data_IF_841202926361
#
_entry.id   IF_841202926361
#
_cell.length_a   1.000
_cell.length_b   1.000
_cell.length_c   1.000
_cell.angle_alpha   90.00
_cell.angle_beta   90.00
_cell.angle_gamma   90.00
#
_symmetry.space_group_name_H-M   'P 1'
#
loop_
_entity.id
_entity.type
_entity.pdbx_description
1 polymer ?
#
# COMPACT_ATOMS: atom_id res chain seq x y z
N UNK A 1 -11.46 23.34 13.56
CA UNK A 1 -12.05 24.68 12.66
C UNK A 1 -11.18 25.72 12.42
N UNK A 2 -11.39 25.82 10.82
CA UNK A 2 -10.92 27.18 9.82
C UNK A 2 -10.13 28.50 10.78
N UNK A 3 -11.53 28.82 11.18
CA UNK A 3 -11.15 30.11 11.67
C UNK A 3 -11.12 30.09 13.18
N UNK A 4 -11.17 29.11 13.97
CA UNK A 4 -10.98 28.75 15.54
C UNK A 4 -12.07 29.44 16.01
N UNK A 5 -12.87 29.58 15.42
CA UNK A 5 -14.21 30.30 16.00
C UNK A 5 -15.37 29.34 16.57
N UNK A 6 -15.69 29.72 18.14
CA UNK A 6 -16.64 28.45 18.83
C UNK A 6 -18.20 28.50 18.00
N UNK A 7 -18.44 27.39 17.76
CA UNK A 7 -20.05 27.42 17.06
C UNK A 7 -20.78 27.36 17.94
N UNK A 8 -21.86 28.79 18.08
CA UNK A 8 -23.09 28.86 18.85
C UNK A 8 -23.98 28.44 18.63
N UNK A 9 -24.60 27.82 19.81
CA UNK A 9 -26.47 27.13 19.27
C UNK A 9 -27.56 28.11 19.48
N UNK A 10 -26.93 29.00 20.37
CA UNK A 10 -28.20 29.70 20.89
C UNK A 10 -27.81 31.43 20.50
N UNK A 11 -28.02 32.26 19.99
CA UNK A 11 -27.47 33.82 20.12
C UNK A 11 -28.31 34.61 21.01
N UNK A 12 -28.70 34.38 22.19
CA UNK A 12 -29.92 34.79 23.78
C UNK A 12 -28.70 34.73 24.54
N UNK A 13 -28.05 34.10 24.47
CA UNK A 13 -27.07 33.75 25.48
C UNK A 13 -25.88 34.76 25.99
N UNK A 14 -26.40 36.22 26.39
CA UNK A 14 -25.89 37.35 26.29
C UNK A 14 -24.78 37.77 27.31
N UNK A 15 -24.13 36.37 27.92
CA UNK A 15 -22.82 36.10 28.91
C UNK A 15 -22.03 34.84 27.77
N UNK A 16 -22.19 34.80 26.79
CA UNK A 16 -21.65 33.58 26.29
C UNK A 16 -20.70 34.41 24.99
N UNK A 17 -21.41 35.35 24.16
CA UNK A 17 -20.65 35.70 22.83
C UNK A 17 -19.60 36.76 23.60
N UNK A 18 -18.60 35.89 24.06
CA UNK A 18 -17.26 36.81 24.24
C UNK A 18 -16.39 37.18 23.18
N UNK A 19 -15.66 38.19 23.07
CA UNK A 19 -14.54 38.13 21.82
C UNK A 19 -13.80 37.16 21.56
N UNK A 20 -13.95 36.49 22.54
CA UNK A 20 -12.73 34.63 22.45
C UNK A 20 -13.72 33.84 22.12
N UNK A 21 -15.18 33.92 21.37
CA UNK A 21 -15.83 33.14 20.76
C UNK A 21 -15.47 33.41 18.91
N UNK A 22 -15.31 34.31 18.81
CA UNK A 22 -14.80 35.16 17.11
C UNK A 22 -13.89 34.37 16.94
N UNK A 23 -13.55 33.60 15.34
CA UNK A 23 -12.61 32.92 14.92
C UNK A 23 -11.92 34.37 14.26
N UNK A 24 -10.65 34.13 13.40
CA UNK A 24 -9.69 35.37 12.71
C UNK A 24 -9.81 34.41 11.62
N UNK A 25 -10.00 35.47 10.64
CA UNK A 25 -9.64 34.80 9.14
C UNK A 25 -8.86 36.27 8.51
N UNK A 26 -8.10 35.84 7.79
CA UNK A 26 -7.17 36.83 7.25
C UNK A 26 -7.43 37.30 5.58
N UNK A 27 -8.48 36.47 4.91
CA UNK A 27 -9.07 37.02 3.67
C UNK A 27 -10.08 35.86 3.80
N UNK A 28 -11.48 37.06 2.63
CA UNK A 28 -12.83 36.27 2.84
C UNK A 28 -12.88 36.59 1.46
N UNK A 29 -13.27 36.57 0.37
CA UNK A 29 -13.41 36.21 -1.27
C UNK A 29 -14.25 35.64 -1.83
N UNK A 30 -14.93 36.26 -2.73
CA UNK A 30 -15.62 35.31 -3.36
C UNK A 30 -15.32 34.46 -4.58
N UNK A 31 -15.70 33.22 -4.61
CA UNK A 31 -14.72 32.46 -6.23
C UNK A 31 -16.31 32.14 -6.56
N UNK A 32 -15.79 32.34 -8.30
CA UNK A 32 -16.99 32.00 -9.15
C UNK A 32 -16.60 30.67 -9.72
N UNK A 33 -17.36 29.61 -9.63
CA UNK A 33 -16.56 28.52 -10.46
C UNK A 33 -18.12 28.19 -11.22
N UNK A 34 -17.60 27.84 -12.72
CA UNK A 34 -19.19 27.77 -13.38
C UNK A 34 -20.42 28.79 -13.16
N UNK A 35 -21.43 28.37 -13.02
CA UNK A 35 -22.57 29.45 -12.69
C UNK A 35 -22.52 29.69 -11.54
N UNK A 36 -21.74 29.22 -10.45
CA UNK A 36 -22.02 29.43 -9.09
C UNK A 36 -21.09 30.26 -8.60
N UNK A 37 -21.74 30.80 -7.50
CA UNK A 37 -20.70 31.88 -6.93
C UNK A 37 -20.04 31.43 -4.87
N UNK A 38 -18.86 31.09 -4.54
CA UNK A 38 -18.85 30.22 -3.67
C UNK A 38 -18.04 31.58 -2.78
N UNK A 39 -18.26 31.34 -1.27
CA UNK A 39 -17.32 32.09 -0.58
C UNK A 39 -15.84 31.01 -0.09
N UNK A 40 -14.83 31.77 -0.42
CA UNK A 40 -13.75 31.40 0.03
C UNK A 40 -12.82 31.95 1.06
N UNK A 41 -12.83 31.33 2.01
CA UNK A 41 -12.20 31.62 3.26
C UNK A 41 -10.80 31.15 2.98
N UNK A 42 -9.94 32.45 3.74
CA UNK A 42 -8.62 32.28 3.97
C UNK A 42 -7.73 32.56 4.96
N UNK A 43 -7.10 31.62 5.63
CA UNK A 43 -6.06 32.32 6.50
C UNK A 43 -4.60 31.79 6.70
N UNK A 44 -3.91 32.89 6.66
CA UNK A 44 -2.50 32.94 6.15
C UNK A 44 -1.99 32.50 7.65
N UNK A 45 -1.28 31.43 7.48
CA UNK A 45 -0.29 30.41 8.22
C UNK A 45 1.20 31.62 8.22
N UNK A 46 1.71 31.94 9.06
CA UNK A 46 3.21 32.58 8.90
C UNK A 46 3.74 31.63 8.82
N UNK A 47 4.48 31.32 7.65
CA UNK A 47 5.26 30.28 7.56
C UNK A 47 6.75 30.03 8.07
N UNK A 48 6.93 30.84 9.25
CA UNK A 48 8.09 30.99 9.98
C UNK A 48 7.95 31.24 11.57
N UNK A 49 7.31 30.43 12.12
CA UNK A 49 7.14 30.69 13.20
C UNK A 49 7.95 29.01 13.95
N UNK A 50 8.57 28.89 14.73
CA UNK A 50 9.43 28.06 15.05
C UNK A 50 8.44 27.60 16.18
N UNK A 51 7.69 25.99 16.65
CA UNK A 51 7.42 25.87 17.83
C UNK A 51 7.77 26.59 19.55
N UNK A 52 7.31 28.04 19.34
CA UNK A 52 6.96 28.56 20.19
C UNK A 52 5.28 28.59 21.09
N UNK A 53 5.32 27.68 21.94
CA UNK A 53 4.04 27.02 22.43
C UNK A 53 3.51 28.51 23.29
N UNK A 54 3.34 29.65 23.03
CA UNK A 54 3.01 30.90 23.97
C UNK A 54 2.26 31.67 22.55
N UNK A 55 0.90 31.42 22.04
CA UNK A 55 -0.38 32.29 22.22
C UNK A 55 -1.40 31.12 21.16
N UNK A 56 -2.55 31.12 21.68
CA UNK A 56 -3.81 30.67 21.44
C UNK A 56 -4.32 31.17 20.33
N UNK A 57 -4.19 30.85 18.90
CA UNK A 57 -5.10 30.93 17.94
C UNK A 57 -4.91 29.47 17.51
N UNK A 58 -6.28 29.12 18.14
CA UNK A 58 -7.23 27.32 17.86
C UNK A 58 -7.32 27.04 16.24
N UNK A 59 -6.67 27.90 15.24
CA UNK A 59 -6.59 27.33 13.87
C UNK A 59 -6.22 25.92 13.59
N UNK A 60 -6.85 25.19 12.88
CA UNK A 60 -6.26 23.95 12.57
C UNK A 60 -5.67 24.23 11.13
N UNK A 61 -4.80 23.51 10.27
CA UNK A 61 -4.62 24.10 8.77
C UNK A 61 -6.22 23.08 8.11
N UNK A 62 -6.69 23.74 7.87
CA UNK A 62 -7.73 23.44 6.83
C UNK A 62 -7.39 24.04 5.49
N UNK A 63 -7.43 23.12 4.45
CA UNK A 63 -7.44 23.17 2.93
C UNK A 63 -8.95 22.44 2.45
N UNK A 64 -9.55 23.18 1.57
CA UNK A 64 -10.45 22.70 0.83
C UNK A 64 -10.29 22.50 -0.44
N UNK A 65 -10.54 21.30 -1.22
CA UNK A 65 -10.02 21.29 -2.56
C UNK A 65 -11.48 21.08 -3.23
N UNK A 66 -11.63 22.15 -4.42
CA UNK A 66 -13.09 22.10 -5.16
C UNK A 66 -12.59 21.52 -5.84
N UNK A 67 -13.63 20.31 -6.38
CA UNK A 67 -14.01 19.35 -7.55
C UNK A 67 -14.90 19.57 -8.35
N UNK A 68 -14.72 19.57 -9.58
CA UNK A 68 -15.76 19.84 -10.39
C UNK A 68 -15.87 18.82 -11.68
N UNK A 69 -16.87 18.41 -11.89
CA UNK A 69 -17.19 17.61 -13.25
C UNK A 69 -18.59 17.65 -14.09
N UNK A 70 -18.61 16.91 -15.43
CA UNK A 70 -19.09 17.27 -16.25
C UNK A 70 -20.41 16.59 -15.55
N UNK A 71 -20.81 15.46 -14.84
CA UNK A 71 -21.86 14.83 -14.68
C UNK A 71 -21.80 14.88 -12.90
N UNK A 72 -23.08 13.70 -12.32
CA UNK A 72 -22.78 13.22 -11.14
C UNK A 72 -21.84 11.72 -11.11
N UNK A 73 -22.04 10.84 -12.12
CA UNK A 73 -21.07 9.84 -12.02
C UNK A 73 -19.50 10.06 -11.73
N UNK A 74 -19.02 10.70 -12.82
CA UNK A 74 -18.26 11.32 -12.43
C UNK A 74 -17.52 12.49 -11.62
N UNK A 75 -18.35 12.98 -11.13
CA UNK A 75 -17.74 13.63 -9.65
C UNK A 75 -17.97 12.21 -8.65
N UNK A 76 -18.99 11.46 -8.64
CA UNK A 76 -19.02 10.38 -7.81
C UNK A 76 -17.43 10.01 -7.59
N UNK A 77 -17.32 9.12 -8.88
CA UNK A 77 -15.60 8.56 -8.92
C UNK A 77 -14.58 9.51 -8.70
N UNK A 78 -14.66 10.59 -9.11
CA UNK A 78 -13.48 11.85 -8.85
C UNK A 78 -13.29 11.89 -7.45
N UNK A 79 -14.28 12.13 -6.84
CA UNK A 79 -14.54 12.35 -5.11
C UNK A 79 -14.19 10.70 -4.46
N UNK A 80 -14.59 9.84 -4.90
CA UNK A 80 -14.45 8.74 -4.08
C UNK A 80 -12.28 8.34 -4.53
N UNK A 81 -11.70 8.75 -5.92
CA UNK A 81 -10.63 8.43 -6.30
C UNK A 81 -9.86 9.26 -5.34
N UNK A 82 -10.16 10.66 -5.06
CA UNK A 82 -9.63 11.68 -4.11
C UNK A 82 -9.62 11.27 -2.63
N UNK A 83 -10.76 11.10 -2.21
CA UNK A 83 -11.00 10.74 -0.71
C UNK A 83 -9.89 9.41 -0.47
N UNK A 84 -9.84 8.30 -1.38
CA UNK A 84 -9.04 7.49 -1.37
C UNK A 84 -7.73 7.86 -0.99
N UNK A 85 -7.20 8.04 -2.28
CA UNK A 85 -5.49 8.70 -2.54
C UNK A 85 -5.01 9.44 -1.10
N UNK A 86 -5.81 10.75 -0.77
CA UNK A 86 -5.66 11.47 0.67
C UNK A 86 -5.52 10.32 2.01
N UNK A 87 -6.57 9.75 2.27
CA UNK A 87 -6.57 8.22 3.01
C UNK A 87 -5.70 7.92 2.88
N UNK A 88 -4.95 6.99 1.97
CA UNK A 88 -3.72 6.56 2.03
C UNK A 88 -2.37 6.99 2.09
N UNK A 89 -2.41 8.74 1.77
CA UNK A 89 -1.19 9.40 1.96
C UNK A 89 -1.06 9.91 3.22
N UNK A 90 -2.61 9.98 3.91
CA UNK A 90 -2.79 10.04 5.43
C UNK A 90 -1.71 8.85 6.46
N UNK A 91 -2.38 7.88 5.96
CA UNK A 91 -1.86 6.60 6.47
C UNK A 91 -0.15 6.17 6.55
N UNK A 92 0.08 7.31 4.99
CA UNK A 92 1.72 6.76 4.75
C UNK A 92 2.63 8.03 5.78
N UNK A 93 1.75 8.85 6.48
CA UNK A 93 2.70 9.35 7.51
C UNK A 93 2.95 8.47 8.53
N UNK A 94 1.95 7.86 9.25
CA UNK A 94 1.83 7.22 10.14
C UNK A 94 2.44 6.14 10.28
N UNK A 95 2.67 5.38 9.16
CA UNK A 95 3.22 3.77 8.94
C UNK A 95 3.93 3.94 7.14
N UNK A 96 5.19 4.98 7.34
CA UNK A 96 5.82 5.01 5.80
C UNK A 96 6.04 3.69 5.13
N UNK A 97 5.68 2.42 5.45
CA UNK A 97 5.89 1.41 4.67
C UNK A 97 5.59 1.31 3.54
N UNK A 98 6.05 1.09 2.19
CA UNK A 98 5.82 0.84 1.22
C UNK A 98 6.75 -0.15 0.61
N UNK A 99 6.03 -1.23 -0.46
CA UNK A 99 6.39 -1.88 -1.41
C UNK A 99 6.51 -1.66 -3.14
N UNK A 100 7.63 -2.30 -3.53
CA UNK A 100 7.56 -2.10 -5.24
C UNK A 100 5.70 -2.95 -5.65
N UNK A 101 4.80 -1.89 -6.44
CA UNK A 101 3.75 -2.63 -6.75
C UNK A 101 3.72 -3.53 -8.11
N UNK A 102 2.23 -3.31 -8.68
CA UNK A 102 2.27 -3.66 -10.15
C UNK A 102 2.43 -5.51 -10.32
N UNK A 103 2.14 -6.17 -9.01
CA UNK A 103 2.37 -7.27 -9.02
C UNK A 103 3.03 -8.08 -8.37
N UNK A 104 4.10 -7.39 -7.96
CA UNK A 104 5.94 -7.85 -7.76
C UNK A 104 5.89 -8.43 -6.48
N UNK A 105 5.18 -8.17 -5.65
CA UNK A 105 5.07 -8.76 -4.06
C UNK A 105 4.35 -9.87 -4.04
N UNK A 106 3.49 -10.24 -4.53
CA UNK A 106 2.65 -11.49 -5.03
C UNK A 106 3.76 -12.64 -5.78
N UNK A 107 4.43 -12.53 -6.89
CA UNK A 107 4.70 -13.28 -7.70
C UNK A 107 6.44 -12.92 -6.67
N UNK A 108 7.18 -12.06 -6.33
CA UNK A 108 7.99 -12.17 -5.38
C UNK A 108 7.87 -13.53 -4.25
N UNK A 109 6.54 -13.36 -3.16
CA UNK A 109 6.47 -14.31 -2.36
C UNK A 109 6.05 -15.49 -2.61
N UNK A 110 5.01 -15.67 -3.83
CA UNK A 110 5.29 -17.15 -4.74
C UNK A 110 6.20 -17.70 -5.47
N UNK A 111 7.63 -17.30 -5.03
CA UNK A 111 8.84 -17.53 -6.08
C UNK A 111 9.27 -17.75 -4.35
N UNK A 112 9.16 -17.39 -3.08
CA UNK A 112 10.22 -17.71 -2.26
C UNK A 112 9.28 -18.65 -1.19
N UNK A 113 7.99 -18.79 -1.35
CA UNK A 113 7.00 -19.75 -0.82
C UNK A 113 7.63 -20.89 -1.73
N UNK A 114 8.18 -20.95 -3.35
CA UNK A 114 7.80 -22.50 -3.70
C UNK A 114 9.41 -23.05 -3.39
N UNK A 115 10.66 -22.24 -3.26
CA UNK A 115 11.69 -22.20 -3.35
C UNK A 115 11.87 -23.23 -1.75
N UNK A 116 10.86 -22.18 -0.57
CA UNK A 116 10.55 -23.03 0.70
C UNK A 116 10.25 -24.25 0.64
N UNK A 117 9.25 -24.49 -0.27
CA UNK A 117 8.35 -25.79 -0.41
C UNK A 117 9.49 -26.55 -0.63
N UNK A 118 10.35 -26.61 -1.46
CA UNK A 118 11.51 -27.41 -2.48
C UNK A 118 12.63 -27.99 -1.68
N UNK A 119 12.61 -26.97 -0.45
CA UNK A 119 13.53 -26.98 0.71
C UNK A 119 12.81 -28.33 1.69
N UNK A 120 11.70 -28.20 1.96
CA UNK A 120 10.75 -29.17 2.93
C UNK A 120 10.82 -30.36 1.87
N UNK A 121 11.04 -30.90 0.77
CA UNK A 121 11.36 -32.16 0.06
C UNK A 121 12.80 -32.73 0.22
N UNK A 122 13.54 -31.91 0.46
CA UNK A 122 15.07 -32.90 0.39
C UNK A 122 15.29 -32.71 1.74
N UNK A 123 14.91 -33.76 2.38
CA UNK A 123 15.31 -34.16 4.24
C UNK A 123 16.98 -34.46 4.09
N UNK A 124 17.55 -34.00 4.43
CA UNK A 124 18.85 -34.00 5.47
C UNK A 124 18.49 -35.11 5.87
N UNK A 125 19.52 -36.20 5.94
CA UNK A 125 19.91 -37.47 5.55
C UNK A 125 19.47 -38.30 7.08
N UNK A 126 18.02 -38.24 7.72
CA UNK A 126 17.64 -38.76 8.77
C UNK A 126 16.48 -39.65 8.40
N UNK A 127 16.61 -40.99 8.85
CA UNK A 127 15.11 -41.63 8.87
C UNK A 127 13.99 -41.05 9.37
N UNK A 128 13.11 -40.15 8.84
CA UNK A 128 12.12 -39.65 8.61
C UNK A 128 10.96 -40.82 8.77
N UNK A 129 10.33 -40.61 10.02
CA UNK A 129 9.18 -41.31 9.86
C UNK A 129 8.04 -41.29 8.86
N UNK A 130 7.42 -42.55 8.41
CA UNK A 130 6.13 -42.56 7.10
C UNK A 130 5.06 -41.29 7.18
N UNK A 131 4.74 -41.21 7.91
CA UNK A 131 3.81 -39.86 9.01
C UNK A 131 4.22 -38.68 8.50
N UNK A 132 5.57 -38.12 8.84
CA UNK A 132 6.28 -37.78 8.66
C UNK A 132 6.67 -36.74 7.51
N UNK A 133 6.89 -37.66 6.19
CA UNK A 133 6.59 -37.65 5.23
C UNK A 133 5.58 -37.55 4.07
N UNK A 134 4.72 -37.92 4.91
CA UNK A 134 3.44 -37.63 4.18
C UNK A 134 2.61 -36.54 4.35
N UNK A 135 3.15 -35.77 5.51
CA UNK A 135 2.58 -34.45 6.31
C UNK A 135 3.49 -33.49 5.60
N UNK A 136 4.98 -33.55 5.61
CA UNK A 136 5.54 -32.42 4.62
C UNK A 136 5.23 -32.15 2.86
N UNK A 137 4.52 -33.48 2.65
CA UNK A 137 4.41 -33.13 1.70
C UNK A 137 3.23 -33.17 0.89
N UNK A 138 2.13 -33.25 1.70
CA UNK A 138 0.97 -32.49 1.87
C UNK A 138 1.41 -31.08 1.91
N UNK A 139 1.84 -30.18 2.72
CA UNK A 139 2.28 -29.19 3.55
C UNK A 139 2.93 -28.22 2.06
N UNK A 140 4.02 -29.11 1.34
CA UNK A 140 4.15 -28.78 0.17
C UNK A 140 3.88 -28.16 -1.15
N UNK A 141 3.10 -29.24 -1.08
CA UNK A 141 1.60 -28.96 -2.23
C UNK A 141 0.95 -27.83 -2.00
N UNK A 142 0.63 -27.85 -0.20
CA UNK A 142 -0.49 -26.55 -0.31
C UNK A 142 0.00 -25.42 -0.57
N UNK A 143 1.65 -25.40 0.06
CA UNK A 143 2.19 -24.02 -0.08
C UNK A 143 2.32 -23.72 -1.71
N UNK A 144 2.32 -25.06 -2.68
CA UNK A 144 2.82 -24.68 -3.45
C UNK A 144 1.03 -24.10 -4.53
N UNK A 145 0.44 -24.31 -4.11
CA UNK A 145 -0.95 -24.29 -4.27
C UNK A 145 -1.34 -22.90 -4.04
N UNK A 146 -0.77 -22.29 -3.16
CA UNK A 146 -1.06 -21.03 -2.34
C UNK A 146 -0.04 -20.03 -3.21
N UNK A 147 0.88 -20.35 -3.60
CA UNK A 147 2.04 -19.24 -4.44
C UNK A 147 1.67 -19.46 -5.96
N UNK A 148 0.35 -20.58 -6.35
CA UNK A 148 -0.09 -20.34 -7.98
C UNK A 148 -0.99 -19.36 -7.77
N UNK A 149 -1.92 -19.20 -6.53
CA UNK A 149 -3.09 -18.20 -6.36
C UNK A 149 -2.71 -17.22 -6.14
N UNK A 150 -1.59 -16.18 -5.33
CA UNK A 150 -0.65 -15.48 -5.69
C UNK A 150 0.14 -14.64 -7.33
N UNK A 151 0.16 -16.00 -7.76
CA UNK A 151 0.41 -15.45 -9.02
C UNK A 151 -0.79 -14.88 -10.19
N UNK A 152 -2.38 -16.18 -9.67
CA UNK A 152 -2.95 -15.50 -10.68
C UNK A 152 -3.75 -14.51 -10.26
N UNK A 153 -3.57 -14.01 -8.69
CA UNK A 153 -4.11 -12.76 -8.36
C UNK A 153 -3.02 -11.54 -8.72
N UNK A 154 -2.10 -11.66 -8.91
CA UNK A 154 -1.19 -10.63 -10.02
C UNK A 154 -1.12 -10.68 -11.29
N UNK A 155 -1.51 -11.93 -11.87
CA UNK A 155 -2.30 -12.11 -13.42
C UNK A 155 -3.65 -11.39 -13.71
N UNK A 156 -4.39 -11.09 -12.93
CA UNK A 156 -5.35 -10.49 -13.05
C UNK A 156 -5.31 -8.75 -13.07
N UNK A 157 -3.78 -8.41 -13.42
CA UNK A 157 -3.57 -6.88 -13.93
C UNK A 157 -3.05 -6.91 -15.33
N UNK A 158 -3.28 -7.94 -16.05
CA UNK A 158 -3.76 -8.43 -17.76
C UNK A 158 -4.82 -7.85 -17.98
N UNK A 159 -5.65 -7.78 -16.87
CA UNK A 159 -7.33 -7.18 -17.37
C UNK A 159 -8.43 -8.60 -17.52
N UNK A 160 -8.99 -8.42 -17.95
CA UNK A 160 -10.57 -9.07 -17.51
C UNK A 160 -10.39 -10.18 -18.88
N UNK A 161 -10.07 -9.53 -19.96
CA UNK A 161 -10.08 -10.32 -21.33
C UNK A 161 -8.93 -10.86 -21.67
N UNK A 162 -7.96 -10.66 -20.84
CA UNK A 162 -6.97 -11.33 -21.32
C UNK A 162 -6.51 -13.03 -20.98
N UNK A 163 -6.01 -14.14 -21.64
CA UNK A 163 -6.21 -15.44 -21.44
C UNK A 163 -5.85 -15.99 -20.90
N UNK A 164 -5.49 -17.28 -20.01
CA UNK A 164 -4.96 -17.43 -19.09
C UNK A 164 -3.32 -18.00 -19.72
N UNK A 165 -3.25 -18.00 -20.77
CA UNK A 165 -1.59 -17.85 -21.53
C UNK A 165 -1.25 -16.78 -21.30
N UNK A 166 -1.58 -15.60 -21.15
CA UNK A 166 -1.25 -14.02 -21.47
C UNK A 166 -0.93 -13.83 -19.97
N UNK A 167 -1.72 -14.44 -19.27
CA UNK A 167 -1.41 -14.33 -17.82
C UNK A 167 -0.19 -14.52 -16.95
N UNK A 168 0.03 -16.15 -17.40
CA UNK A 168 1.21 -17.02 -17.34
C UNK A 168 2.34 -16.36 -17.95
N UNK A 169 2.31 -15.90 -18.97
CA UNK A 169 3.23 -15.22 -19.42
C UNK A 169 3.86 -13.64 -19.30
N UNK A 170 2.91 -13.43 -18.52
CA UNK A 170 2.93 -12.14 -17.73
C UNK A 170 4.02 -12.23 -16.36
N UNK A 171 3.48 -12.96 -15.89
CA UNK A 171 3.75 -13.78 -14.28
C UNK A 171 5.43 -13.87 -14.88
N UNK A 172 5.49 -14.98 -15.69
CA UNK A 172 7.18 -14.99 -16.46
C UNK A 172 7.99 -14.42 -16.32
N UNK A 173 7.24 -13.06 -17.24
CA UNK A 173 8.27 -11.93 -17.76
C UNK A 173 8.41 -10.63 -16.59
N UNK A 174 7.80 -10.81 -15.61
CA UNK A 174 7.93 -10.33 -14.40
C UNK A 174 9.11 -10.76 -13.67
N UNK A 175 8.47 -12.32 -13.53
CA UNK A 175 10.00 -13.25 -12.55
C UNK A 175 11.23 -13.24 -13.23
N UNK A 176 11.38 -12.99 -14.52
CA UNK A 176 12.43 -13.48 -15.41
C UNK A 176 13.06 -11.79 -15.12
N UNK A 177 12.29 -10.52 -14.58
CA UNK A 177 13.00 -9.30 -14.77
C UNK A 177 13.49 -9.07 -13.61
N UNK A 178 13.02 -9.85 -12.49
CA UNK A 178 13.47 -9.70 -10.81
C UNK A 178 14.53 -11.09 -10.59
N UNK A 179 15.13 -11.96 -11.50
CA UNK A 179 15.50 -13.31 -11.38
C UNK A 179 17.08 -12.91 -10.72
N UNK A 180 17.73 -11.81 -10.38
CA UNK A 180 18.75 -11.89 -9.70
C UNK A 180 18.54 -11.42 -8.64
N UNK A 181 17.65 -10.42 -8.14
CA UNK A 181 16.87 -9.97 -6.90
C UNK A 181 16.69 -11.28 -6.15
N UNK A 182 15.65 -12.29 -7.29
CA UNK A 182 15.14 -13.43 -6.38
C UNK A 182 16.18 -14.25 -5.73
N UNK A 183 17.14 -14.70 -6.87
CA UNK A 183 18.32 -15.32 -6.60
C UNK A 183 19.31 -14.97 -5.24
N UNK A 184 19.71 -13.44 -5.10
CA UNK A 184 19.98 -13.05 -3.80
C UNK A 184 19.54 -13.54 -2.77
N UNK A 185 18.02 -13.61 -2.87
CA UNK A 185 17.17 -13.34 -1.53
C UNK A 185 16.90 -15.03 -1.25
N UNK A 186 16.95 -15.77 -2.11
CA UNK A 186 17.27 -17.42 -2.19
C UNK A 186 18.60 -17.40 -1.34
N UNK A 187 19.67 -17.05 -1.77
CA UNK A 187 21.11 -17.03 -0.74
C UNK A 187 21.03 -16.65 0.42
N UNK A 188 20.21 -15.66 0.65
CA UNK A 188 20.40 -15.09 1.85
C UNK A 188 19.68 -15.77 3.11
N UNK A 189 18.25 -16.66 2.11
CA UNK A 189 17.01 -17.38 3.19
C UNK A 189 17.69 -18.86 3.44
N UNK A 190 19.41 -19.38 2.81
CA UNK A 190 19.81 -20.56 2.43
C UNK A 190 21.25 -20.23 3.78
N UNK A 191 21.38 -19.17 3.86
CA UNK A 191 22.91 -18.28 4.67
C UNK A 191 23.89 -18.98 3.74
N UNK A 192 24.18 -18.97 2.48
CA UNK A 192 25.28 -19.07 1.60
C UNK A 192 25.75 -17.57 0.91
N UNK A 193 25.12 -16.77 1.64
CA UNK A 193 24.97 -15.22 1.12
C UNK A 193 26.73 -14.76 0.66
N UNK A 194 26.88 -14.68 -0.38
CA UNK A 194 28.42 -14.02 -0.82
C UNK A 194 27.98 -13.19 -1.14
N UNK A 195 28.27 -11.84 -0.61
CA UNK A 195 27.96 -10.36 -0.62
C UNK A 195 28.58 -9.52 -2.04
N UNK A 196 27.85 -10.11 -3.07
CA UNK A 196 28.12 -8.92 -4.47
C UNK A 196 27.11 -7.83 -4.21
N UNK A 197 27.01 -6.97 -3.30
CA UNK A 197 26.25 -5.68 -3.01
C UNK A 197 25.87 -5.16 -4.58
N UNK A 198 25.33 -5.39 -5.80
CA UNK A 198 25.06 -4.30 -6.20
C UNK A 198 24.36 -3.11 -5.81
N UNK A 199 25.24 -2.20 -6.22
CA UNK A 199 24.80 -0.92 -6.09
C UNK A 199 23.75 0.13 -6.20
N UNK A 200 22.79 -0.57 -6.87
CA UNK A 200 21.34 -0.09 -7.31
C UNK A 200 20.61 -1.63 -7.16
N UNK A 201 19.49 -1.83 -6.79
CA UNK A 201 18.42 -2.96 -6.57
C UNK A 201 17.03 -2.05 -7.40
N UNK A 202 16.72 -2.64 -8.57
CA UNK A 202 16.02 -2.25 -9.50
C UNK A 202 14.68 -3.21 -9.38
N UNK A 203 13.29 -3.05 -8.85
CA UNK A 203 12.12 -4.23 -8.80
C UNK A 203 11.81 -3.37 -10.41
N UNK A 204 11.03 -4.69 -10.50
CA UNK A 204 10.40 -4.69 -11.93
C UNK A 204 8.63 -5.45 -11.50
N UNK A 205 7.77 -4.31 -12.18
CA UNK A 205 6.21 -5.05 -12.10
C UNK A 205 5.48 -4.58 -13.45
N UNK A 206 4.53 -5.11 -13.07
CA UNK A 206 3.65 -4.77 -14.68
C UNK A 206 3.18 -4.02 -14.81
N UNK A 207 3.32 -3.24 -16.09
CA UNK A 207 2.57 -1.79 -16.70
C UNK A 207 1.49 -2.44 -17.31
N UNK A 208 -0.13 -2.59 -16.90
CA UNK A 208 -0.58 -2.96 -17.95
C UNK A 208 -1.36 -2.00 -19.26
N UNK A 209 -0.70 -0.87 -19.10
CA UNK A 209 -0.79 0.49 -20.21
C UNK A 209 0.42 -0.46 -21.30
N UNK A 210 1.21 -0.32 -20.70
CA UNK A 210 2.73 -0.73 -22.02
C UNK A 210 2.54 -2.73 -22.18
N UNK A 211 1.66 -3.41 -21.55
CA UNK A 211 1.65 -4.81 -21.70
C UNK A 211 3.21 -5.65 -21.05
N UNK A 212 3.89 -4.73 -20.57
CA UNK A 212 5.44 -5.30 -20.07
C UNK A 212 5.75 -5.12 -18.79
N UNK A 213 6.97 -5.90 -18.34
CA UNK A 213 7.61 -5.80 -16.99
C UNK A 213 7.90 -4.26 -17.25
N UNK A 214 8.33 -3.38 -16.26
CA UNK A 214 9.02 -1.82 -15.98
C UNK A 214 9.31 -1.79 -14.77
N UNK A 215 10.23 -1.19 -14.68
CA UNK A 215 10.83 -0.83 -13.56
C UNK A 215 10.00 0.44 -12.61
N UNK A 216 9.68 -0.68 -11.45
CA UNK A 216 8.15 -0.08 -10.66
C UNK A 216 9.29 0.89 -9.64
N UNK A 217 10.39 -0.01 -8.39
CA UNK A 217 11.66 0.82 -7.80
C UNK A 217 12.95 1.12 -7.92
N UNK A 218 13.55 2.12 -7.78
CA UNK A 218 14.88 1.85 -7.84
C UNK A 218 15.05 2.42 -6.77
N UNK A 219 16.01 1.17 -5.31
CA UNK A 219 16.64 1.77 -4.73
C UNK A 219 18.34 1.42 -4.73
N UNK A 220 19.21 2.70 -4.39
CA UNK A 220 20.76 3.12 -3.96
C UNK A 220 20.60 2.29 -2.80
N UNK A 221 21.66 1.39 -2.20
CA UNK A 221 21.94 0.77 -1.41
C UNK A 221 23.50 1.70 -0.67
N UNK A 222 23.02 2.67 0.41
CA UNK A 222 24.05 3.31 0.53
C UNK A 222 25.58 2.61 1.31
N UNK A 223 26.74 2.37 0.97
CA UNK A 223 27.53 1.80 1.65
C UNK A 223 27.54 2.70 3.34
N UNK A 224 27.87 1.71 3.88
CA UNK A 224 27.57 1.76 5.50
C UNK A 224 28.37 3.17 5.99
N UNK A 225 28.19 3.93 7.27
CA UNK A 225 28.97 3.63 8.60
C UNK A 225 28.08 3.01 9.13
N UNK A 226 29.06 2.58 10.14
CA UNK A 226 28.62 1.10 11.03
C UNK A 226 27.84 1.29 12.33
N UNK A 227 26.97 2.20 12.17
CA UNK A 227 25.73 2.39 13.70
C UNK A 227 24.57 3.11 13.35
N UNK A 228 24.36 2.89 12.03
CA UNK A 228 23.17 3.18 11.58
C UNK A 228 22.28 2.52 10.75
N UNK A 229 21.32 2.18 10.58
CA UNK A 229 20.34 0.89 10.05
C UNK A 229 20.14 1.42 8.68
N UNK A 230 20.55 -0.04 7.81
CA UNK A 230 21.18 0.05 6.26
C UNK A 230 19.62 1.33 5.88
N UNK A 231 19.63 2.41 5.75
CA UNK A 231 18.65 3.26 5.08
C UNK A 231 18.83 3.36 3.28
N UNK A 232 18.04 2.59 2.62
CA UNK A 232 18.02 2.28 1.39
C UNK A 232 17.34 3.57 1.11
N UNK A 233 18.04 4.60 0.00
CA UNK A 233 17.46 5.71 -0.72
C UNK A 233 17.09 4.96 -1.66
N UNK A 234 15.66 5.46 -1.52
CA UNK A 234 14.81 5.68 -3.27
C UNK A 234 15.31 6.52 -3.96
N UNK A 235 15.78 6.23 -5.22
CA UNK A 235 16.28 6.55 -6.81
C UNK A 235 14.70 7.43 -7.14
N UNK A 236 14.21 6.45 -7.23
CA UNK A 236 12.78 6.38 -8.06
C UNK A 236 12.03 5.43 -7.84
N UNK A 237 10.42 5.92 -7.57
CA UNK A 237 9.33 5.25 -7.48
C UNK A 237 8.32 5.67 -8.37
N UNK A 238 7.81 4.23 -9.56
CA UNK A 238 6.84 4.98 -10.05
C UNK A 238 5.40 4.11 -9.92
N UNK A 239 5.53 2.97 -8.95
CA UNK A 239 4.19 2.21 -8.45
C UNK A 239 4.43 1.50 -7.06
N UNK A 240 3.70 2.02 -6.48
CA UNK A 240 3.93 1.88 -4.94
C UNK A 240 2.48 1.06 -4.88
N UNK A 241 2.80 0.23 -3.43
CA UNK A 241 1.67 -0.26 -2.87
C UNK A 241 1.90 -0.14 -1.22
N UNK A 242 1.04 0.38 -0.56
CA UNK A 242 1.35 0.51 0.77
C UNK A 242 1.49 -1.01 1.61
N UNK A 243 2.66 -1.34 2.40
CA UNK A 243 2.77 -2.77 2.79
C UNK A 243 1.73 -2.83 3.48
N UNK A 244 1.29 -2.37 4.49
CA UNK A 244 0.40 -2.57 5.85
C UNK A 244 -1.07 -2.99 4.74
N UNK A 245 -1.43 -2.49 4.07
CA UNK A 245 -2.81 -2.55 3.07
C UNK A 245 -2.47 -4.51 2.50
N UNK A 246 -0.95 -4.58 1.87
CA UNK A 246 -1.04 -5.91 1.29
C UNK A 246 -0.70 -7.12 2.85
N UNK A 247 -0.39 -6.77 3.45
CA UNK A 247 -0.29 -7.63 4.88
C UNK A 247 -1.70 -7.59 5.80
N UNK A 248 -2.23 -7.09 5.69
CA UNK A 248 -4.00 -6.74 6.46
C UNK A 248 -4.92 -7.57 5.17
N UNK A 249 -4.57 -8.12 3.85
CA UNK A 249 -5.28 -8.82 2.94
C UNK A 249 -4.98 -9.50 2.73
N UNK A 250 -3.58 -10.54 2.96
CA UNK A 250 -3.02 -11.30 3.16
C UNK A 250 -3.61 -12.07 4.48
N UNK A 251 -3.51 -11.26 5.47
CA UNK A 251 -4.00 -11.66 6.96
C UNK A 251 -5.95 -12.08 6.58
N UNK A 252 -6.43 -11.11 6.51
CA UNK A 252 -7.55 -11.78 6.58
C UNK A 252 -8.07 -12.84 5.31
N UNK A 253 -7.63 -12.91 4.45
CA UNK A 253 -7.97 -13.91 3.09
C UNK A 253 -7.28 -15.41 3.94
N UNK A 254 -6.62 -15.72 4.44
CA UNK A 254 -5.74 -16.89 5.17
C UNK A 254 -7.03 -17.39 6.32
N UNK A 255 -6.97 -16.13 7.09
CA UNK A 255 -8.02 -16.15 8.28
C UNK A 255 -9.69 -16.46 8.05
N UNK A 256 -10.01 -15.75 6.60
CA UNK A 256 -11.13 -16.33 5.68
C UNK A 256 -11.39 -17.81 5.72
N UNK A 257 -10.10 -18.06 4.86
CA UNK A 257 -10.09 -19.34 4.45
C UNK A 257 -10.03 -20.28 5.14
N UNK A 258 -9.98 -19.76 6.24
CA UNK A 258 -9.30 -21.06 7.58
C UNK A 258 -10.32 -21.36 8.32
N UNK A 259 -11.40 -20.16 8.40
CA UNK A 259 -12.43 -20.06 9.01
C UNK A 259 -13.36 -20.94 8.19
N UNK A 260 -13.57 -20.77 6.70
CA UNK A 260 -14.48 -21.70 5.91
C UNK A 260 -13.92 -23.02 5.68
N UNK A 261 -12.78 -23.17 5.81
CA UNK A 261 -12.07 -24.86 6.04
C UNK A 261 -12.67 -25.57 7.16
N UNK A 262 -12.81 -24.94 8.56
CA UNK A 262 -13.30 -25.38 9.59
C UNK A 262 -15.11 -25.64 9.22
N UNK A 263 -15.58 -25.27 8.46
CA UNK A 263 -17.41 -25.77 8.49
C UNK A 263 -17.44 -27.04 7.89
N UNK A 264 -18.41 -27.52 8.52
CA UNK A 264 -18.23 -29.09 8.20
C UNK A 264 -19.12 -29.29 7.65
N UNK A 265 -20.64 -28.77 7.89
CA UNK A 265 -21.52 -28.44 6.92
C UNK A 265 -22.57 -27.05 6.72
N UNK A 266 -23.02 -26.76 5.55
CA UNK A 266 -24.17 -25.45 6.07
C UNK A 266 -25.47 -26.03 5.34
N UNK A 267 -26.70 -26.10 7.19
CA UNK A 267 -27.69 -26.46 7.12
C UNK A 267 -28.31 -24.98 6.28
N UNK A 268 -28.83 -24.81 5.17
CA UNK A 268 -30.05 -24.12 4.76
C UNK A 268 -31.44 -24.57 5.27
N UNK A 269 -32.06 -23.61 6.21
CA UNK A 269 -33.46 -23.65 6.89
C UNK A 269 -33.93 -22.91 5.67
N UNK A 270 -35.53 -23.47 5.48
CA UNK A 270 -36.48 -23.09 4.53
C UNK A 270 -37.11 -21.74 5.26
#
# INVERSE_FOLDING_TARGET
MLSGATILSDWRIEDSVGSSVFGFLSLITTQTIGSKQYIRLSRECPASKTFSATSSTAGHPVTTIALAAPDRFAYDELSHVIMTSLKTLASLIDSPYVVPGGGYLEIYIAALLRHRAGQLRTPGTIKSDTQTTRMLRQLSQTVTTFAACLEKMAGRLCGSHATAADRDAMVEMVYAANCDSLKFSFALSDGNASYQQQQINQFFGWDPRKRCATPVLSCALQPEEPTNTNEKTVLNARILDVLAAKKDALVLAIESVSSLARIASVVRVP
#
